data_IF_507689620600
#
_entry.id   IF_507689620600
#
_cell.length_a   1.000
_cell.length_b   1.000
_cell.length_c   1.000
_cell.angle_alpha   90.00
_cell.angle_beta   90.00
_cell.angle_gamma   90.00
#
_symmetry.space_group_name_H-M   'P 1'
#
loop_
_entity.id
_entity.type
_entity.pdbx_description
1 polymer ?
#
# COMPACT_ATOMS: atom_id res chain seq x y z
N UNK A 1 65.49 -33.07 10.24
CA UNK A 1 63.79 -34.04 9.63
C UNK A 1 62.97 -33.48 10.68
N UNK A 2 63.29 -33.52 12.02
CA UNK A 2 61.85 -32.78 13.23
C UNK A 2 61.38 -31.52 12.72
N UNK A 3 62.38 -30.47 12.65
CA UNK A 3 62.35 -28.99 12.76
C UNK A 3 61.62 -29.22 11.85
N UNK A 4 61.50 -29.41 10.54
CA UNK A 4 60.89 -29.14 9.13
C UNK A 4 59.16 -29.84 9.32
N UNK A 5 59.03 -30.82 10.04
CA UNK A 5 57.91 -31.32 10.12
C UNK A 5 57.05 -30.34 10.99
N UNK A 6 57.10 -29.87 12.40
CA UNK A 6 57.10 -29.27 13.25
C UNK A 6 56.89 -27.56 12.36
N UNK A 7 57.50 -27.12 11.81
CA UNK A 7 56.82 -26.24 11.15
C UNK A 7 55.48 -25.75 10.35
N UNK A 8 55.45 -27.49 9.79
CA UNK A 8 54.29 -27.39 8.41
C UNK A 8 53.04 -27.63 9.42
N UNK A 9 53.24 -28.15 10.56
CA UNK A 9 52.11 -28.40 11.60
C UNK A 9 51.17 -27.21 11.60
N UNK A 10 52.52 -26.18 12.33
CA UNK A 10 51.69 -24.96 12.72
C UNK A 10 51.70 -24.13 11.67
N UNK A 11 51.81 -24.21 10.62
CA UNK A 11 51.43 -23.54 9.42
C UNK A 11 49.73 -23.81 9.06
N UNK A 12 49.70 -25.01 9.33
CA UNK A 12 48.56 -25.91 8.57
C UNK A 12 47.41 -25.01 9.95
N UNK A 13 47.85 -25.02 11.03
CA UNK A 13 46.78 -24.91 11.99
C UNK A 13 46.53 -23.62 12.57
N UNK A 14 47.38 -22.08 11.78
CA UNK A 14 47.70 -20.82 11.73
C UNK A 14 46.42 -20.74 10.50
N UNK A 15 46.23 -21.47 9.46
CA UNK A 15 45.70 -21.00 8.32
C UNK A 15 44.02 -21.80 8.50
N UNK A 16 44.14 -22.85 9.45
CA UNK A 16 42.37 -23.06 9.90
C UNK A 16 42.20 -22.56 10.72
N UNK A 17 42.80 -21.72 11.76
CA UNK A 17 41.97 -20.90 12.78
C UNK A 17 41.85 -19.54 11.94
N UNK A 18 42.81 -18.79 11.09
CA UNK A 18 42.23 -18.10 10.38
C UNK A 18 40.79 -18.09 9.65
N UNK A 19 41.13 -19.47 9.32
CA UNK A 19 39.42 -19.61 7.82
C UNK A 19 38.50 -19.71 9.19
N UNK A 20 38.17 -20.28 9.83
CA UNK A 20 37.66 -20.22 11.05
C UNK A 20 36.49 -19.24 11.71
N UNK A 21 37.71 -17.87 11.67
CA UNK A 21 37.23 -17.13 12.07
C UNK A 21 36.36 -15.81 11.28
N UNK A 22 37.62 -15.96 9.73
CA UNK A 22 36.68 -15.93 8.77
C UNK A 22 34.61 -16.10 8.08
N UNK A 23 34.89 -17.56 8.37
CA UNK A 23 33.81 -17.84 8.41
C UNK A 23 32.38 -17.40 9.32
N UNK A 24 33.11 -17.86 10.62
CA UNK A 24 32.13 -16.92 12.17
C UNK A 24 31.85 -15.18 11.59
N UNK A 25 32.66 -14.55 11.15
CA UNK A 25 32.30 -13.17 11.07
C UNK A 25 31.56 -12.84 9.26
N UNK A 26 31.59 -13.92 8.86
CA UNK A 26 30.59 -14.22 7.85
C UNK A 26 29.43 -14.24 8.15
N UNK A 27 29.01 -15.49 9.32
CA UNK A 27 27.94 -15.76 9.75
C UNK A 27 27.17 -14.76 10.69
N UNK A 28 28.43 -13.89 11.36
CA UNK A 28 27.69 -12.97 11.74
C UNK A 28 27.21 -11.83 11.35
N UNK A 29 27.76 -11.49 10.66
CA UNK A 29 27.28 -10.64 9.35
C UNK A 29 25.68 -10.85 9.14
N UNK A 30 25.87 -12.03 8.18
CA UNK A 30 24.55 -12.85 7.56
C UNK A 30 23.67 -12.28 8.60
N UNK A 31 23.40 -13.03 9.60
CA UNK A 31 22.70 -12.92 10.59
C UNK A 31 22.12 -11.32 11.28
N UNK A 32 23.15 -10.38 11.19
CA UNK A 32 22.60 -9.60 11.39
C UNK A 32 21.98 -8.32 10.23
N UNK A 33 22.44 -8.64 9.39
CA UNK A 33 21.38 -8.36 7.76
C UNK A 33 20.37 -8.90 8.13
N UNK A 34 19.78 -10.38 8.29
CA UNK A 34 19.13 -11.20 8.04
C UNK A 34 17.61 -10.32 9.58
N UNK A 35 18.55 -10.06 10.33
CA UNK A 35 17.60 -9.23 11.61
C UNK A 35 17.30 -8.12 10.59
N UNK A 36 18.21 -6.89 10.54
CA UNK A 36 18.27 -5.90 10.00
C UNK A 36 16.53 -5.91 8.32
N UNK A 37 16.80 -7.12 8.04
CA UNK A 37 16.01 -7.23 6.58
C UNK A 37 14.40 -7.69 7.41
N UNK A 38 14.61 -8.80 8.51
CA UNK A 38 12.90 -8.73 9.13
C UNK A 38 12.38 -7.38 9.70
N UNK A 39 13.61 -6.90 10.22
CA UNK A 39 13.27 -5.60 10.90
C UNK A 39 12.55 -4.09 10.56
N UNK A 40 13.11 -4.34 8.93
CA UNK A 40 12.71 -2.82 8.25
C UNK A 40 12.00 -3.62 6.91
N UNK A 41 12.42 -4.92 6.37
CA UNK A 41 11.65 -4.91 4.96
C UNK A 41 10.21 -5.30 4.72
N UNK A 42 9.38 -5.28 5.99
CA UNK A 42 7.83 -4.88 6.09
C UNK A 42 7.31 -3.13 5.96
N UNK A 43 8.69 -2.21 5.93
CA UNK A 43 8.17 -0.82 5.53
C UNK A 43 8.45 -1.05 4.28
N UNK A 44 9.22 -1.47 3.29
CA UNK A 44 9.35 -1.28 2.17
C UNK A 44 8.13 -1.18 1.57
N UNK A 45 6.75 -1.71 1.91
CA UNK A 45 5.80 -1.06 1.12
C UNK A 45 5.29 0.13 1.49
N UNK A 46 5.22 0.39 2.77
CA UNK A 46 4.46 1.18 3.11
C UNK A 46 5.33 2.93 2.72
N UNK A 47 4.56 3.47 1.92
CA UNK A 47 4.97 5.16 1.91
C UNK A 47 3.66 6.25 1.92
N UNK A 48 3.33 7.29 2.81
CA UNK A 48 2.52 7.93 2.85
C UNK A 48 2.95 9.39 2.45
N UNK A 49 2.28 10.34 1.98
CA UNK A 49 2.41 11.84 1.57
C UNK A 49 1.80 12.33 3.01
N UNK A 50 2.29 13.48 2.97
CA UNK A 50 1.91 14.97 3.81
C UNK A 50 0.54 15.03 3.08
N UNK A 51 -0.86 14.71 3.74
CA UNK A 51 -2.28 15.46 3.41
C UNK A 51 -2.06 16.74 3.46
N UNK A 52 -2.77 17.32 2.65
CA UNK A 52 -2.66 18.73 3.47
C UNK A 52 -4.19 19.19 4.28
N UNK A 53 -4.20 19.76 4.83
CA UNK A 53 -5.49 20.51 6.22
C UNK A 53 -6.77 20.20 5.08
N UNK A 54 -6.90 20.30 4.13
CA UNK A 54 -7.96 20.48 3.02
C UNK A 54 -8.01 20.01 1.65
N UNK A 55 -8.49 19.11 1.00
CA UNK A 55 -8.66 18.37 0.09
C UNK A 55 -10.06 18.55 -0.48
N UNK A 56 -10.19 18.54 -2.15
CA UNK A 56 -11.65 18.61 -2.61
C UNK A 56 -12.34 17.27 -2.86
N UNK A 57 -11.40 16.45 -2.62
CA UNK A 57 -12.00 14.87 -2.52
C UNK A 57 -11.34 13.78 -1.06
N UNK A 58 -11.39 13.30 -0.30
CA UNK A 58 -11.39 11.96 0.26
C UNK A 58 -11.95 10.53 -0.95
N UNK A 59 -10.56 9.69 -1.44
CA UNK A 59 -11.28 9.18 -2.49
C UNK A 59 -10.76 7.41 -1.55
N UNK A 60 -11.71 7.26 -1.80
CA UNK A 60 -11.91 5.10 -1.16
C UNK A 60 -11.69 4.67 -2.44
N UNK A 61 -10.05 3.89 -2.52
CA UNK A 61 -10.36 2.90 -3.48
C UNK A 61 -10.53 1.63 -3.31
N UNK A 62 -10.60 0.91 -4.40
CA UNK A 62 -11.49 -0.47 -4.09
C UNK A 62 -10.02 -1.50 -3.78
N UNK A 63 -10.64 -2.52 -3.15
CA UNK A 63 -9.78 -3.85 -2.49
C UNK A 63 -11.05 -4.72 -1.61
N UNK A 64 -10.16 -5.55 -0.25
CA UNK A 64 -11.21 -6.34 -0.06
C UNK A 64 -12.13 -5.70 1.00
N UNK A 65 -13.80 -6.22 1.30
CA UNK A 65 -14.53 -5.82 2.29
C UNK A 65 -13.95 -5.08 3.44
N UNK A 66 -13.16 -5.78 4.16
CA UNK A 66 -12.55 -5.80 5.53
C UNK A 66 -11.85 -4.37 4.94
N UNK A 67 -10.88 -4.31 3.90
CA UNK A 67 -9.81 -2.79 3.62
C UNK A 67 -10.77 -1.43 3.33
N UNK A 68 -11.88 -1.95 2.37
CA UNK A 68 -12.95 -0.50 2.42
C UNK A 68 -13.78 -0.09 3.32
N UNK A 69 -13.80 -1.07 4.04
CA UNK A 69 -14.66 -0.45 5.37
C UNK A 69 -13.17 0.27 6.14
N UNK A 70 -12.11 0.04 6.00
CA UNK A 70 -11.41 0.88 6.90
C UNK A 70 -10.83 2.31 6.55
N UNK A 71 -10.81 1.97 5.15
CA UNK A 71 -11.04 3.37 4.24
C UNK A 71 -11.97 3.90 4.03
N UNK A 72 -12.75 3.53 3.99
CA UNK A 72 -14.25 4.60 4.06
C UNK A 72 -14.43 4.85 5.36
N UNK A 73 -14.28 4.01 7.03
CA UNK A 73 -14.22 5.27 7.91
C UNK A 73 -13.23 6.06 8.13
N UNK A 74 -11.85 5.99 7.43
CA UNK A 74 -10.79 7.11 7.75
C UNK A 74 -11.15 7.91 6.30
N UNK A 75 -12.05 8.20 5.15
CA UNK A 75 -12.21 9.00 4.63
C UNK A 75 -13.55 9.46 4.96
N UNK A 76 -14.60 9.45 5.90
CA UNK A 76 -16.03 9.53 6.72
C UNK A 76 -15.09 10.82 7.38
N UNK A 77 -14.07 9.92 8.59
CA UNK A 77 -13.43 10.66 9.48
C UNK A 77 -12.72 11.94 9.23
N UNK A 78 -12.38 12.23 7.95
CA UNK A 78 -11.78 13.34 7.00
C UNK A 78 -12.54 14.02 6.59
N UNK A 79 -13.64 13.84 6.25
CA UNK A 79 -14.94 14.47 5.88
C UNK A 79 -15.93 15.69 6.87
N UNK A 80 -15.65 14.43 8.14
CA UNK A 80 -16.37 15.30 9.16
C UNK A 80 -15.71 16.58 10.00
N UNK A 81 -14.29 16.15 10.00
CA UNK A 81 -13.42 16.70 10.19
C UNK A 81 -12.75 18.00 9.34
N UNK A 82 -13.92 18.03 8.62
CA UNK A 82 -13.69 19.03 7.52
C UNK A 82 -11.92 19.65 6.49
N UNK A 83 -11.41 17.88 6.64
CA UNK A 83 -10.01 18.34 5.89
C UNK A 83 -10.37 17.35 4.22
N UNK A 84 -11.60 16.62 4.20
CA UNK A 84 -12.28 16.74 2.63
C UNK A 84 -13.62 17.91 2.56
N UNK A 85 -13.80 18.14 1.59
CA UNK A 85 -14.97 18.82 0.88
C UNK A 85 -15.92 17.67 0.75
N UNK A 86 -15.49 16.54 -0.23
CA UNK A 86 -16.58 14.99 -0.71
C UNK A 86 -15.85 14.03 0.12
N UNK A 87 -16.37 12.91 0.12
CA UNK A 87 -15.61 11.68 -0.10
C UNK A 87 -16.26 11.25 -1.36
N UNK A 88 -15.16 10.83 -2.29
CA UNK A 88 -15.32 9.49 -3.62
C UNK A 88 -15.00 8.14 -3.33
N UNK A 89 -16.23 7.56 -3.30
CA UNK A 89 -15.86 5.91 -3.24
C UNK A 89 -15.82 5.19 -4.85
N UNK A 90 -14.90 4.27 -4.89
CA UNK A 90 -14.60 3.67 -5.85
C UNK A 90 -15.17 2.75 -6.10
N UNK A 91 -16.29 2.55 -6.99
CA UNK A 91 -17.26 0.98 -6.91
C UNK A 91 -17.23 0.76 -8.50
N UNK A 92 -17.50 -0.23 -8.42
CA UNK A 92 -18.06 -1.09 -9.65
C UNK A 92 -19.39 -0.37 -10.08
N UNK A 93 -19.87 -0.14 -11.16
CA UNK A 93 -21.47 0.33 -11.49
C UNK A 93 -22.52 -0.32 -10.70
N UNK A 94 -22.26 -1.77 -11.72
CA UNK A 94 -22.88 -3.07 -11.32
C UNK A 94 -22.50 -4.24 -10.83
N UNK A 95 -23.04 -5.26 -9.65
CA UNK A 95 -22.77 -6.12 -9.42
C UNK A 95 -22.19 -7.55 -10.26
N UNK A 96 -21.58 -8.80 -9.71
CA UNK A 96 -21.74 -9.87 -10.86
C UNK A 96 -23.37 -10.12 -11.11
N UNK A 97 -24.43 -9.74 -10.58
CA UNK A 97 -25.48 -10.48 -10.73
C UNK A 97 -26.35 -8.94 -11.69
N UNK A 98 -25.69 -7.95 -11.83
CA UNK A 98 -26.47 -6.76 -12.83
C UNK A 98 -27.20 -5.62 -11.70
N UNK A 99 -26.54 -5.75 -10.71
CA UNK A 99 -27.62 -4.89 -9.34
C UNK A 99 -26.47 -3.69 -9.45
N UNK A 100 -27.21 -2.88 -9.44
CA UNK A 100 -26.71 -1.09 -9.23
C UNK A 100 -26.33 -0.88 -8.10
N UNK A 101 -24.81 -1.20 -8.17
CA UNK A 101 -23.99 -0.97 -6.42
C UNK A 101 -24.39 0.00 -5.87
N UNK A 102 -24.50 1.58 -6.39
CA UNK A 102 -24.74 2.85 -5.65
C UNK A 102 -25.85 3.01 -5.62
N UNK A 103 -26.97 2.62 -5.98
CA UNK A 103 -28.37 2.61 -5.25
C UNK A 103 -28.33 1.68 -3.94
N UNK A 104 -27.47 0.78 -4.18
CA UNK A 104 -27.60 -0.16 -2.78
C UNK A 104 -26.80 0.24 -1.44
N UNK A 105 -25.45 0.74 -2.48
CA UNK A 105 -24.23 1.44 -0.96
C UNK A 105 -24.80 2.60 -0.43
N UNK A 106 -25.81 3.55 -0.39
CA UNK A 106 -26.28 4.92 -0.17
C UNK A 106 -26.56 4.64 0.87
N UNK A 107 -28.08 4.16 0.77
CA UNK A 107 -28.96 3.47 2.58
C UNK A 107 -27.76 2.95 3.06
N UNK A 108 -26.81 2.08 2.96
CA UNK A 108 -26.07 1.67 4.12
C UNK A 108 -25.05 3.30 5.04
N UNK A 109 -24.68 3.91 3.94
CA UNK A 109 -24.23 4.77 4.30
C UNK A 109 -24.91 5.94 5.08
N UNK A 110 -26.07 6.08 4.45
CA UNK A 110 -27.41 7.11 5.57
C UNK A 110 -27.18 6.54 7.03
N UNK A 111 -27.55 4.98 6.77
CA UNK A 111 -27.81 4.77 8.29
C UNK A 111 -26.49 4.56 9.06
N UNK A 112 -25.23 4.41 8.27
CA UNK A 112 -24.08 4.06 9.10
C UNK A 112 -23.68 5.06 9.60
N UNK A 113 -23.33 6.34 8.91
CA UNK A 113 -22.72 7.46 8.99
C UNK A 113 -23.52 9.16 9.03
N UNK A 114 -25.26 8.50 8.90
CA UNK A 114 -26.20 9.75 8.85
C UNK A 114 -26.42 10.16 7.43
N UNK A 115 -27.30 10.93 7.21
CA UNK A 115 -27.79 11.86 5.88
C UNK A 115 -26.85 12.72 5.19
N UNK A 116 -26.60 12.99 6.71
CA UNK A 116 -25.94 14.84 6.26
C UNK A 116 -24.47 14.53 5.44
N UNK A 117 -23.81 13.45 6.30
CA UNK A 117 -22.81 12.92 5.96
C UNK A 117 -22.48 11.99 4.51
N UNK A 118 -23.43 11.14 4.39
CA UNK A 118 -23.80 10.78 3.06
C UNK A 118 -24.44 11.23 1.64
N UNK A 119 -24.65 12.84 2.62
CA UNK A 119 -25.19 13.73 0.76
C UNK A 119 -23.48 14.09 0.66
N UNK A 120 -22.83 13.93 0.89
CA UNK A 120 -21.40 14.64 0.32
C UNK A 120 -20.69 13.05 -0.10
N UNK A 121 -20.50 12.14 -0.49
CA UNK A 121 -20.55 10.84 -0.74
C UNK A 121 -20.90 11.05 -2.02
N UNK A 122 -19.93 10.64 -3.44
CA UNK A 122 -19.92 10.62 -4.56
C UNK A 122 -19.45 8.95 -4.71
N UNK A 123 -20.53 8.33 -6.12
CA UNK A 123 -19.46 7.18 -6.36
C UNK A 123 -18.79 7.23 -7.72
N UNK A 124 -17.58 7.13 -8.17
CA UNK A 124 -17.10 7.20 -8.92
C UNK A 124 -17.10 5.65 -9.62
N UNK A 125 -17.64 5.54 -10.81
CA UNK A 125 -18.15 4.46 -10.94
C UNK A 125 -17.24 3.67 -11.85
N UNK A 126 -16.76 2.34 -11.50
CA UNK A 126 -15.50 1.80 -12.34
C UNK A 126 -16.76 0.82 -13.31
N UNK A 127 -15.99 0.63 -14.79
CA UNK A 127 -16.30 -0.94 -15.12
C UNK A 127 -16.22 -1.92 -14.27
N UNK A 128 -17.11 -3.48 -14.18
CA UNK A 128 -16.78 -4.52 -13.81
C UNK A 128 -15.90 -5.12 -13.54
N UNK A 129 -15.15 -5.14 -14.84
CA UNK A 129 -13.89 -5.55 -15.35
C UNK A 129 -12.40 -4.91 -14.43
N UNK A 130 -12.31 -3.85 -13.86
CA UNK A 130 -11.79 -3.62 -13.56
C UNK A 130 -10.97 -3.96 -12.57
N UNK A 131 -9.70 -4.73 -12.74
CA UNK A 131 -8.77 -5.62 -11.85
C UNK A 131 -7.70 -4.78 -11.59
N UNK A 132 -6.96 -3.56 -11.96
CA UNK A 132 -5.91 -3.11 -11.85
C UNK A 132 -5.56 -1.81 -11.46
N UNK A 133 -4.89 -1.54 -10.45
CA UNK A 133 -5.00 0.15 -9.64
C UNK A 133 -4.39 1.09 -10.94
N UNK A 134 -3.86 0.59 -12.25
CA UNK A 134 -3.76 1.73 -13.35
C UNK A 134 -5.08 1.76 -14.18
N UNK A 135 -5.92 0.65 -14.40
CA UNK A 135 -7.31 0.65 -14.76
C UNK A 135 -8.31 1.68 -13.72
N UNK A 136 -8.26 1.36 -12.04
CA UNK A 136 -8.91 2.40 -11.75
C UNK A 136 -8.51 3.62 -11.62
N UNK A 137 -7.37 3.51 -11.63
CA UNK A 137 -6.72 5.66 -11.98
C UNK A 137 -6.88 5.81 -12.95
N UNK A 138 -7.22 5.57 -14.24
CA UNK A 138 -7.84 6.03 -15.50
C UNK A 138 -9.46 6.35 -14.88
N UNK A 139 -9.95 5.81 -14.94
CA UNK A 139 -11.06 5.63 -14.15
C UNK A 139 -11.55 6.85 -13.63
N UNK A 140 -10.96 7.07 -12.35
CA UNK A 140 -11.35 7.98 -11.23
C UNK A 140 -10.86 8.96 -11.42
N UNK A 141 -9.88 9.28 -12.87
CA UNK A 141 -9.44 10.40 -12.92
C UNK A 141 -10.35 11.38 -13.91
N UNK A 142 -11.23 10.30 -14.49
CA UNK A 142 -12.54 11.20 -15.49
C UNK A 142 -13.39 12.05 -14.25
N UNK A 143 -13.76 10.63 -13.33
CA UNK A 143 -14.82 11.29 -12.24
C UNK A 143 -14.30 12.18 -11.72
N UNK A 144 -12.82 12.44 -11.69
CA UNK A 144 -12.24 14.14 -10.89
C UNK A 144 -12.83 15.04 -11.84
N UNK A 145 -12.63 14.53 -12.88
CA UNK A 145 -12.68 15.83 -13.88
C UNK A 145 -14.31 16.31 -13.89
N UNK A 146 -15.12 15.31 -13.86
CA UNK A 146 -16.59 16.07 -14.14
C UNK A 146 -16.97 16.77 -12.75
N UNK A 147 -16.26 15.79 -11.68
CA UNK A 147 -16.10 16.95 -10.24
C UNK A 147 -15.42 18.08 -10.40
N UNK A 148 -14.70 18.44 -10.92
CA UNK A 148 -13.74 19.51 -11.52
C UNK A 148 -12.85 19.84 -9.92
N UNK A 149 -12.28 18.39 -9.51
CA UNK A 149 -11.46 18.34 -8.18
C UNK A 149 -10.10 18.49 -8.68
N UNK A 150 -9.13 19.38 -7.76
CA UNK A 150 -7.67 19.65 -8.14
C UNK A 150 -6.98 18.85 -7.23
N UNK A 151 -7.76 18.60 -5.97
CA UNK A 151 -6.79 17.98 -4.79
C UNK A 151 -7.70 16.99 -3.89
N UNK A 152 -7.07 15.97 -4.26
CA UNK A 152 -7.51 14.40 -3.75
C UNK A 152 -6.35 13.79 -3.06
N UNK A 153 -6.79 13.43 -1.77
CA UNK A 153 -6.06 12.22 -1.02
C UNK A 153 -6.80 10.45 -1.38
N UNK A 154 -5.96 9.79 -1.63
CA UNK A 154 -6.11 8.48 -2.00
C UNK A 154 -6.66 7.71 -0.72
N UNK A 155 -7.27 7.40 -0.15
CA UNK A 155 -7.36 6.07 0.75
C UNK A 155 -7.23 5.02 0.21
N UNK A 156 -5.96 4.38 0.85
CA UNK A 156 -5.79 3.04 0.22
C UNK A 156 -5.16 2.04 1.65
N UNK A 157 -4.82 0.59 1.41
CA UNK A 157 -4.10 0.05 2.41
C UNK A 157 -2.78 0.39 2.63
N UNK A 158 -2.25 0.23 3.97
CA UNK A 158 -0.71 1.17 3.78
C UNK A 158 0.35 0.46 3.54
N UNK A 159 -0.12 -0.91 2.91
CA UNK A 159 1.16 -1.67 2.69
C UNK A 159 1.00 -1.44 0.72
N UNK A 160 0.15 -1.28 0.24
CA UNK A 160 -0.53 -0.61 -1.24
C UNK A 160 -0.15 0.52 -1.37
N UNK A 161 0.39 1.38 -0.08
CA UNK A 161 0.44 3.22 -0.45
C UNK A 161 1.36 3.43 -1.51
N UNK A 162 2.50 2.68 -1.49
CA UNK A 162 3.75 2.79 -2.18
C UNK A 162 3.66 2.88 -3.71
N UNK A 163 2.99 1.24 -3.95
CA UNK A 163 2.59 0.67 -5.37
C UNK A 163 1.57 2.02 -5.84
N UNK A 164 0.68 2.23 -5.12
CA UNK A 164 -0.91 3.11 -5.70
C UNK A 164 0.22 4.35 -5.83
N UNK A 165 0.82 5.53 -4.68
CA UNK A 165 1.14 6.53 -5.52
C UNK A 165 1.70 6.35 -6.07
N UNK A 166 3.02 5.41 -6.87
CA UNK A 166 3.96 5.42 -8.48
C UNK A 166 2.70 5.61 -9.09
N UNK A 167 1.97 4.70 -9.14
CA UNK A 167 1.21 4.67 -10.31
C UNK A 167 0.03 5.58 -10.62
N UNK A 168 -0.34 6.03 -9.47
CA UNK A 168 -1.25 7.56 -9.80
C UNK A 168 -0.52 8.61 -10.00
N UNK A 169 0.25 8.93 -9.05
CA UNK A 169 1.50 10.25 -10.33
C UNK A 169 1.20 9.91 -11.44
N UNK A 170 1.89 8.63 -12.09
CA UNK A 170 2.40 8.29 -13.36
C UNK A 170 1.45 8.40 -14.26
N UNK A 171 -0.49 7.80 -13.53
CA UNK A 171 -1.64 8.41 -14.23
C UNK A 171 -1.58 9.60 -14.55
N UNK A 172 -2.01 10.38 -12.96
CA UNK A 172 -2.63 12.12 -14.02
C UNK A 172 -1.34 12.30 -14.43
N UNK A 173 -0.05 12.34 -14.23
CA UNK A 173 1.31 13.25 -15.22
C UNK A 173 1.36 12.97 -16.56
N UNK A 174 0.39 11.58 -16.83
CA UNK A 174 0.81 11.83 -18.15
C UNK A 174 -0.88 11.62 -18.84
N UNK A 175 -2.00 12.07 -18.05
CA UNK A 175 -3.46 12.79 -18.50
C UNK A 175 -3.70 14.37 -18.93
N UNK A 176 -4.39 14.69 -19.47
CA UNK A 176 -5.18 15.89 -19.53
C UNK A 176 -5.18 16.70 -18.87
N UNK A 177 -5.95 15.73 -17.17
CA UNK A 177 -6.75 16.82 -16.27
C UNK A 177 -5.24 17.00 -14.67
N UNK A 178 -4.79 17.88 -14.56
CA UNK A 178 -4.22 18.42 -13.35
C UNK A 178 -4.58 18.47 -11.91
N UNK A 179 -4.40 16.87 -11.85
CA UNK A 179 -5.00 16.80 -9.49
C UNK A 179 -3.87 16.76 -9.48
N UNK A 180 -3.47 17.20 -8.11
CA UNK A 180 -2.57 16.75 -6.97
C UNK A 180 -3.51 15.85 -6.22
N UNK A 181 -2.30 14.63 -6.15
CA UNK A 181 -2.84 13.40 -5.74
C UNK A 181 -2.18 13.11 -4.55
N UNK A 182 -2.49 13.08 -3.25
CA UNK A 182 -1.57 12.59 -1.87
C UNK A 182 -2.24 11.67 -1.67
N UNK A 183 -1.44 10.40 -0.77
CA UNK A 183 -2.00 9.31 -0.73
C UNK A 183 -1.74 9.02 1.11
N UNK A 184 -2.89 8.85 1.15
CA UNK A 184 -2.75 7.96 2.64
C UNK A 184 -3.01 6.91 3.05
N UNK A 185 -1.85 6.38 3.50
CA UNK A 185 -1.92 4.75 4.12
C UNK A 185 -2.96 4.37 5.26
N UNK A 186 -3.80 3.55 5.03
CA UNK A 186 -4.95 3.51 6.24
C UNK A 186 -4.65 1.88 6.80
N UNK A 187 -4.26 2.11 8.00
CA UNK A 187 -4.14 0.49 9.01
C UNK A 187 -4.69 -0.24 8.01
N UNK A 188 -4.69 -1.44 7.70
CA UNK A 188 -5.36 -2.61 7.23
C UNK A 188 -4.91 -3.96 7.92
N UNK A 189 -5.81 -4.82 8.11
CA UNK A 189 -5.75 -5.91 9.33
C UNK A 189 -5.23 -6.93 8.48
N UNK A 190 -5.44 -7.13 7.19
CA UNK A 190 -4.33 -8.17 6.58
C UNK A 190 -2.95 -7.73 6.69
N UNK A 191 -2.17 -6.67 7.12
CA UNK A 191 -1.00 -6.14 7.37
C UNK A 191 -0.48 -5.29 7.96
N UNK A 192 0.72 -5.42 9.03
CA UNK A 192 0.92 -4.72 9.68
C UNK A 192 2.65 -4.87 9.46
N UNK A 193 3.27 -3.77 9.13
CA UNK A 193 4.97 -3.56 8.64
C UNK A 193 5.87 -4.05 9.70
N UNK A 194 5.51 -4.08 11.10
CA UNK A 194 6.41 -4.71 12.42
C UNK A 194 5.75 -6.36 12.83
N UNK A 195 7.18 -6.80 12.22
CA UNK A 195 6.79 -7.91 12.83
C UNK A 195 6.36 -9.39 11.28
N UNK A 196 5.94 -8.29 10.09
CA UNK A 196 5.52 -8.93 9.20
C UNK A 196 5.60 -10.79 8.93
N UNK A 197 6.62 -11.02 9.17
CA UNK A 197 7.18 -12.44 8.84
C UNK A 197 6.64 -13.35 9.85
N UNK A 198 6.30 -12.81 11.09
CA UNK A 198 5.41 -13.75 12.02
C UNK A 198 4.05 -14.17 12.28
N UNK A 199 3.16 -13.90 11.07
CA UNK A 199 1.91 -14.19 10.90
C UNK A 199 1.71 -14.36 9.30
N UNK A 200 1.47 -15.81 8.86
CA UNK A 200 1.45 -16.32 7.67
C UNK A 200 0.64 -15.04 6.26
N UNK A 201 -0.35 -14.83 6.71
CA UNK A 201 -0.79 -13.55 6.36
C UNK A 201 -0.55 -12.70 5.70
N UNK A 202 0.47 -12.08 6.60
CA UNK A 202 1.08 -10.80 6.70
C UNK A 202 2.56 -10.97 5.57
N UNK A 203 3.15 -12.11 6.02
CA UNK A 203 4.14 -12.81 5.11
C UNK A 203 3.61 -12.85 3.17
N UNK A 204 2.77 -13.60 3.31
CA UNK A 204 1.72 -13.49 1.97
C UNK A 204 1.45 -12.69 1.48
N UNK A 205 0.91 -11.47 2.08
CA UNK A 205 1.06 -10.07 1.73
C UNK A 205 1.86 -9.46 1.11
N UNK A 206 3.04 -9.55 1.79
CA UNK A 206 4.40 -8.66 1.75
C UNK A 206 4.86 -9.23 0.47
N UNK A 207 4.94 -10.48 0.54
CA UNK A 207 5.62 -11.20 -0.44
C UNK A 207 4.82 -11.19 -2.19
N UNK A 208 3.41 -10.71 -2.37
CA UNK A 208 2.67 -10.82 -2.94
C UNK A 208 2.90 -9.24 -3.63
N UNK A 209 2.42 -8.32 -2.38
CA UNK A 209 2.68 -6.77 -2.80
C UNK A 209 4.19 -6.44 -3.23
N UNK A 210 4.86 -6.87 -2.57
CA UNK A 210 5.87 -6.91 -2.75
C UNK A 210 6.57 -6.81 -4.85
N UNK A 211 6.08 -8.01 -4.98
CA UNK A 211 6.36 -8.70 -6.59
C UNK A 211 5.50 -7.82 -7.32
N UNK A 212 3.61 -7.42 -6.83
CA UNK A 212 3.28 -6.04 -7.39
C UNK A 212 4.19 -5.32 -7.74
N UNK A 213 4.91 -4.27 -6.49
CA UNK A 213 5.24 -3.44 -6.66
C UNK A 213 6.73 -2.94 -7.54
N UNK A 214 7.75 -4.55 -8.02
CA UNK A 214 8.35 -4.68 -8.84
C UNK A 214 7.91 -4.41 -9.95
N UNK A 215 6.78 -4.92 -10.48
CA UNK A 215 5.94 -5.19 -11.82
C UNK A 215 5.76 -3.26 -12.16
N UNK A 216 5.16 -2.72 -11.06
CA UNK A 216 4.93 -1.25 -10.92
C UNK A 216 5.49 -0.32 -11.36
N UNK A 217 7.36 -0.54 -11.44
CA UNK A 217 8.59 -0.28 -11.36
C UNK A 217 8.80 -0.25 -13.08
N UNK A 218 8.91 -1.14 -13.46
CA UNK A 218 8.68 -2.12 -14.64
C UNK A 218 8.01 -1.15 -15.65
#
# INVERSE_FOLDING_TARGET
>A
MEYTLMNLSKTHQQASEKSHSKLLWLVVIFALMMVGFLRWAGYLLVAGDSVPEHVDAAVVLQGSVASENARTAAAMALLERGGATRVAISIPKESYWGEDIPQIARPYLEKKYGAQLASRVDFCNTEPDVTSARQEAKALTLCFQEHGWRSVALLTSNYQSRRVGMIWRRTVSNGDWSVDVFVAGVPDPAYQPRGWWRQRLYAETWLTESAKLAWAVL
#
